data_IF_222724669775
#
_entry.id   IF_222724669775
#
_cell.length_a   1.000
_cell.length_b   1.000
_cell.length_c   1.000
_cell.angle_alpha   90.00
_cell.angle_beta   90.00
_cell.angle_gamma   90.00
#
_symmetry.space_group_name_H-M   'P 1'
#
loop_
_entity.id
_entity.type
_entity.pdbx_description
1 polymer ?
#
# COMPACT_ATOMS: atom_id res chain seq x y z
N UNK A 1 -4.27 10.36 -1.38
CA UNK A 1 -2.95 10.63 -1.56
C UNK A 1 -2.60 9.64 -0.87
N UNK A 2 -1.27 8.77 -1.50
CA UNK A 2 -0.68 7.54 -0.38
C UNK A 2 0.54 8.15 0.39
N UNK A 3 0.13 8.60 1.84
CA UNK A 3 1.07 8.97 2.61
C UNK A 3 1.85 8.13 3.27
N UNK A 4 2.93 8.31 2.80
CA UNK A 4 3.79 7.17 3.90
C UNK A 4 4.73 7.44 4.93
N UNK A 5 4.23 7.38 6.30
CA UNK A 5 4.56 7.68 7.30
C UNK A 5 5.54 6.41 8.23
N UNK A 6 6.81 6.12 7.44
CA UNK A 6 7.77 4.99 8.22
C UNK A 6 7.42 4.88 9.89
N UNK A 7 6.94 3.49 10.51
CA UNK A 7 6.61 3.35 12.07
C UNK A 7 7.51 2.21 12.23
N UNK A 8 7.64 2.21 13.18
CA UNK A 8 8.61 0.83 13.78
C UNK A 8 7.19 -0.34 13.75
N UNK A 9 7.51 -1.67 13.40
CA UNK A 9 6.69 -2.86 13.27
C UNK A 9 6.34 -3.05 14.43
N UNK A 10 4.83 -2.88 14.80
CA UNK A 10 4.39 -3.20 16.09
C UNK A 10 2.97 -3.33 16.10
N UNK A 11 2.63 -4.69 16.56
CA UNK A 11 1.30 -4.89 16.54
C UNK A 11 0.35 -3.74 16.92
N UNK A 12 0.25 -3.18 18.35
CA UNK A 12 -0.04 -2.18 18.94
C UNK A 12 0.37 -0.98 17.87
N UNK A 13 1.34 -0.93 17.29
CA UNK A 13 1.32 0.31 16.64
C UNK A 13 0.20 0.54 15.20
N UNK A 14 0.42 -1.00 14.99
CA UNK A 14 -0.82 -0.76 13.65
C UNK A 14 -2.00 -0.76 14.10
N UNK A 15 -2.46 -1.33 15.58
CA UNK A 15 -3.74 -0.90 15.79
C UNK A 15 -4.45 0.12 16.30
N UNK A 16 -3.28 1.10 16.63
CA UNK A 16 -3.51 3.05 16.84
C UNK A 16 -3.46 3.36 16.06
N UNK A 17 -2.97 3.18 14.83
CA UNK A 17 -2.72 3.47 13.35
C UNK A 17 -4.44 3.33 12.94
N UNK A 18 -4.72 2.22 12.81
CA UNK A 18 -6.28 1.91 12.03
C UNK A 18 -7.19 2.47 12.90
N UNK A 19 -6.85 2.27 14.41
CA UNK A 19 -8.10 3.33 15.38
C UNK A 19 -7.99 5.31 14.91
N UNK A 20 -6.86 5.53 14.70
CA UNK A 20 -6.74 6.87 14.00
C UNK A 20 -7.58 7.68 13.08
N UNK A 21 -7.72 5.98 11.96
CA UNK A 21 -8.08 6.72 11.13
C UNK A 21 -10.15 6.57 10.76
N UNK A 22 -10.06 6.31 12.32
CA UNK A 22 -11.68 6.25 12.53
C UNK A 22 -12.51 4.62 11.86
N UNK A 23 -11.66 4.06 11.71
CA UNK A 23 -12.15 2.70 10.98
C UNK A 23 -13.04 2.06 11.59
N UNK A 24 -14.40 1.73 11.46
CA UNK A 24 -15.23 0.82 12.30
C UNK A 24 -14.89 -0.68 12.53
N UNK A 25 -14.95 -1.46 10.69
CA UNK A 25 -15.17 -2.48 10.73
C UNK A 25 -13.10 -2.81 10.43
N UNK A 26 -12.46 -3.31 11.08
CA UNK A 26 -11.33 -4.16 11.13
C UNK A 26 -11.45 -5.29 10.90
N UNK A 27 -12.52 -6.27 11.00
CA UNK A 27 -13.02 -7.92 9.96
C UNK A 27 -13.17 -7.49 8.57
N UNK A 28 -13.31 -6.37 7.60
CA UNK A 28 -13.24 -6.40 6.20
C UNK A 28 -11.95 -5.52 5.89
N UNK A 29 -10.32 -5.61 6.78
CA UNK A 29 -9.31 -5.14 5.95
C UNK A 29 -8.45 -5.74 6.06
N UNK A 30 -7.69 -6.23 4.61
CA UNK A 30 -6.68 -7.27 4.35
C UNK A 30 -5.30 -6.39 4.43
N UNK A 31 -4.63 -6.94 5.55
CA UNK A 31 -3.14 -6.81 5.74
C UNK A 31 -2.50 -7.86 4.41
N UNK A 32 -1.67 -6.85 3.95
CA UNK A 32 -0.77 -6.93 2.67
C UNK A 32 1.02 -6.43 3.09
N UNK A 33 1.17 -7.67 3.18
CA UNK A 33 2.83 -7.53 3.02
C UNK A 33 3.40 -7.38 1.88
N UNK A 34 4.40 -6.52 1.38
CA UNK A 34 5.08 -5.75 0.13
C UNK A 34 6.62 -5.71 0.55
N UNK A 35 7.17 -6.99 -0.56
CA UNK A 35 8.20 -6.83 -0.18
C UNK A 35 8.94 -6.16 -1.51
N UNK A 36 9.84 -4.62 -1.29
CA UNK A 36 10.58 -3.64 -1.93
C UNK A 36 12.40 -3.98 -2.01
N UNK A 37 12.07 -4.74 -3.17
CA UNK A 37 13.55 -4.67 -4.18
C UNK A 37 13.74 -3.48 -4.61
N UNK A 38 14.99 -3.88 -5.43
CA UNK A 38 15.39 -2.44 -6.25
C UNK A 38 14.25 -2.18 -7.41
N UNK A 39 13.92 -3.29 -8.08
CA UNK A 39 12.41 -2.95 -9.25
C UNK A 39 11.56 -2.24 -8.70
N UNK A 40 11.10 -2.77 -7.43
CA UNK A 40 9.84 -2.05 -6.83
C UNK A 40 10.28 -0.43 -6.24
N UNK A 41 11.40 -0.32 -5.51
CA UNK A 41 12.10 0.83 -5.39
C UNK A 41 12.07 1.97 -6.68
N UNK A 42 12.74 1.39 -7.95
CA UNK A 42 12.65 2.42 -9.36
C UNK A 42 10.95 2.74 -9.50
N UNK A 43 10.60 1.65 -9.59
CA UNK A 43 8.90 1.79 -9.78
C UNK A 43 8.27 2.77 -8.66
N UNK A 44 8.03 2.34 -7.90
CA UNK A 44 7.89 3.70 -6.55
C UNK A 44 8.30 5.33 -7.06
N UNK A 45 9.77 5.05 -7.41
CA UNK A 45 10.45 6.66 -7.88
C UNK A 45 9.96 7.16 -8.73
N UNK A 46 9.46 6.20 -10.34
CA UNK A 46 8.78 6.85 -11.20
C UNK A 46 7.34 6.94 -10.99
N UNK A 47 6.40 6.26 -10.31
CA UNK A 47 5.08 6.91 -10.00
C UNK A 47 5.30 7.64 -9.20
N UNK A 48 6.11 8.09 -8.35
CA UNK A 48 6.39 9.43 -7.41
C UNK A 48 6.31 10.95 -8.22
N UNK A 49 6.71 10.32 -9.37
CA UNK A 49 6.94 12.00 -10.01
C UNK A 49 5.62 12.38 -11.07
N UNK A 50 4.84 11.32 -11.30
CA UNK A 50 4.42 11.39 -12.08
C UNK A 50 2.33 10.83 -11.98
N UNK A 51 2.22 10.88 -10.24
CA UNK A 51 1.43 9.85 -9.89
C UNK A 51 0.83 10.62 -8.24
N UNK A 52 0.17 10.53 -7.39
CA UNK A 52 -0.35 10.91 -6.38
C UNK A 52 -1.00 10.02 -5.35
N UNK A 53 -0.82 8.66 -6.40
CA UNK A 53 -1.11 7.29 -5.75
C UNK A 53 -0.24 6.70 -6.19
N UNK A 54 1.04 6.55 -5.85
CA UNK A 54 2.22 6.20 -6.19
C UNK A 54 2.05 4.45 -5.54
N UNK A 55 1.62 4.25 -4.02
CA UNK A 55 1.73 2.62 -3.60
C UNK A 55 0.60 1.91 -3.67
N UNK A 56 -0.29 2.94 -4.58
CA UNK A 56 -1.69 2.07 -5.37
C UNK A 56 -1.33 1.75 -6.75
N UNK A 57 -0.69 2.47 -7.42
CA UNK A 57 -0.39 2.09 -8.63
C UNK A 57 0.97 1.26 -8.77
N UNK A 58 2.07 0.97 -7.80
CA UNK A 58 2.50 0.12 -7.86
C UNK A 58 2.26 -1.13 -7.39
N UNK A 59 1.34 -0.98 -6.51
CA UNK A 59 1.02 -2.25 -5.60
C UNK A 59 -0.22 -3.07 -5.89
N UNK A 60 -1.26 -2.17 -6.18
CA UNK A 60 -2.52 -2.77 -6.42
C UNK A 60 -3.18 -2.54 -7.66
N UNK A 61 -2.74 -1.73 -8.62
CA UNK A 61 -3.17 -1.66 -9.65
C UNK A 61 -2.73 -2.48 -10.47
N UNK A 62 -1.64 -3.49 -10.34
CA UNK A 62 -1.21 -5.23 -11.10
C UNK A 62 -2.30 -5.75 -11.21
N UNK A 63 -3.22 -5.88 -9.76
CA UNK A 63 -4.50 -6.89 -10.10
C UNK A 63 -5.72 -6.96 -11.41
N UNK A 64 -5.58 -5.17 -12.00
CA UNK A 64 -6.72 -5.22 -13.30
C UNK A 64 -6.18 -5.64 -14.26
N UNK A 65 -4.98 -5.73 -14.64
CA UNK A 65 -3.85 -6.23 -16.58
C UNK A 65 -3.90 -7.69 -16.32
N UNK A 66 -4.13 -8.22 -15.38
CA UNK A 66 -4.30 -10.32 -15.43
C UNK A 66 -5.57 -10.61 -15.53
N UNK A 67 -6.77 -9.75 -16.03
CA UNK A 67 -7.98 -10.00 -15.66
C UNK A 67 -8.50 -10.55 -17.82
N UNK A 68 -7.74 -10.21 -18.24
CA UNK A 68 -7.65 -10.48 -19.73
C UNK A 68 -6.60 -11.87 -20.17
N UNK A 69 -6.41 -13.02 -19.69
CA UNK A 69 -6.31 -14.60 -20.00
C UNK A 69 -7.27 -15.37 -19.82
N UNK A 70 -8.61 -15.52 -20.05
CA UNK A 70 -8.89 -17.39 -20.53
C UNK A 70 -10.18 -16.77 -21.44
#
# INVERSE_FOLDING_TARGET
MDDLTVTPMSTISSITMLHKFNIKQLDALEEKVVNVGTTEGVEILKASLWSETLLTDVFLAQKARKKCSR
#
